data_IF_182215272702
#
_entry.id   IF_182215272702
#
_cell.length_a   1.000
_cell.length_b   1.000
_cell.length_c   1.000
_cell.angle_alpha   90.00
_cell.angle_beta   90.00
_cell.angle_gamma   90.00
#
_symmetry.space_group_name_H-M   'P 1'
#
loop_
_entity.id
_entity.type
_entity.pdbx_description
1 polymer ?
#
# COMPACT_ATOMS: atom_id res chain seq x y z
N UNK A 1 59.58 -11.86 -8.96
CA UNK A 1 58.68 -12.43 -8.31
C UNK A 1 57.29 -11.82 -7.94
N UNK A 2 56.59 -11.60 -8.54
CA UNK A 2 55.22 -10.74 -8.31
C UNK A 2 54.23 -11.75 -7.78
N UNK A 3 53.59 -11.61 -6.40
CA UNK A 3 52.78 -12.80 -6.31
C UNK A 3 51.35 -11.91 -6.74
N UNK A 4 50.63 -12.81 -7.63
CA UNK A 4 48.94 -12.31 -7.83
C UNK A 4 47.81 -12.91 -6.53
N UNK A 5 47.31 -11.95 -5.83
CA UNK A 5 46.04 -12.37 -4.80
C UNK A 5 45.27 -11.99 -6.01
N UNK A 6 44.56 -13.34 -5.93
CA UNK A 6 42.96 -13.67 -6.35
C UNK A 6 42.07 -12.83 -5.54
N UNK A 7 41.67 -12.07 -5.86
CA UNK A 7 40.01 -11.69 -4.80
C UNK A 7 38.94 -12.49 -5.73
N UNK A 8 38.38 -13.35 -4.96
CA UNK A 8 36.95 -13.67 -5.28
C UNK A 8 36.27 -12.80 -4.86
N UNK A 9 35.08 -11.84 -5.52
CA UNK A 9 34.41 -11.14 -5.71
C UNK A 9 32.77 -11.87 -5.48
N UNK A 10 32.56 -12.21 -4.07
CA UNK A 10 31.10 -12.84 -4.02
C UNK A 10 30.17 -11.81 -4.29
N UNK A 11 29.31 -12.30 -5.88
CA UNK A 11 28.11 -11.47 -5.80
C UNK A 11 27.07 -12.13 -4.80
N UNK A 12 26.99 -11.64 -3.81
CA UNK A 12 25.80 -11.45 -3.46
C UNK A 12 24.73 -10.96 -4.27
N UNK A 13 24.05 -11.84 -4.92
CA UNK A 13 22.90 -11.02 -6.24
C UNK A 13 21.91 -10.51 -5.06
N UNK A 14 21.38 -9.94 -4.39
CA UNK A 14 20.07 -9.64 -3.80
C UNK A 14 18.85 -9.87 -4.50
N UNK A 15 18.35 -11.27 -5.03
CA UNK A 15 17.27 -11.25 -5.75
C UNK A 15 16.08 -10.51 -5.02
N UNK A 16 15.77 -8.88 -5.13
CA UNK A 16 14.33 -8.55 -4.74
C UNK A 16 13.42 -9.76 -4.91
N UNK A 17 13.28 -9.91 -3.73
CA UNK A 17 12.19 -11.02 -3.16
C UNK A 17 10.71 -10.24 -3.50
N UNK A 18 9.99 -10.70 -4.65
CA UNK A 18 8.46 -9.94 -4.91
C UNK A 18 7.42 -10.11 -3.56
N UNK A 19 7.36 -9.31 -2.95
CA UNK A 19 6.42 -9.14 -1.59
C UNK A 19 4.91 -10.13 -2.01
N UNK A 20 4.84 -10.97 -0.90
CA UNK A 20 4.56 -12.28 -0.69
C UNK A 20 2.32 -11.63 -0.92
N UNK A 21 1.50 -12.10 -1.95
CA UNK A 21 0.12 -11.58 -1.94
C UNK A 21 -0.34 -12.40 -0.36
N UNK A 22 -1.22 -11.44 -0.09
CA UNK A 22 -1.60 -11.29 1.14
C UNK A 22 -2.57 -12.35 1.52
N UNK A 23 -3.11 -13.33 2.64
CA UNK A 23 -3.63 -14.30 2.43
C UNK A 23 -5.17 -13.96 2.90
N UNK A 24 -6.47 -14.21 2.59
CA UNK A 24 -7.14 -13.62 2.24
C UNK A 24 -9.12 -14.52 3.38
N UNK A 25 -9.45 -14.33 4.05
CA UNK A 25 -10.39 -15.50 4.83
C UNK A 25 -11.55 -15.95 3.53
N UNK A 26 -11.75 -15.24 2.44
CA UNK A 26 -12.90 -15.52 1.27
C UNK A 26 -12.02 -14.70 0.35
N UNK A 27 -12.63 -14.93 -1.02
CA UNK A 27 -12.33 -14.76 -2.36
C UNK A 27 -10.64 -14.35 -2.87
N UNK A 28 -10.29 -13.61 -3.69
CA UNK A 28 -9.07 -13.64 -3.99
C UNK A 28 -8.08 -12.08 -4.37
N UNK A 29 -6.94 -12.27 -3.91
CA UNK A 29 -6.61 -11.30 -4.45
C UNK A 29 -5.47 -11.07 -5.59
N UNK A 30 -5.73 -9.95 -6.55
CA UNK A 30 -5.04 -9.97 -7.56
C UNK A 30 -4.28 -8.28 -7.82
N UNK A 31 -3.16 -8.49 -7.26
CA UNK A 31 -2.37 -7.50 -7.54
C UNK A 31 -1.81 -7.03 -8.76
N UNK A 32 -1.71 -5.56 -8.75
CA UNK A 32 -1.19 -5.16 -9.66
C UNK A 32 0.05 -4.63 -8.80
N UNK A 33 1.25 -4.93 -9.32
CA UNK A 33 2.59 -4.67 -8.41
C UNK A 33 3.25 -3.25 -9.54
N UNK A 34 3.96 -2.09 -8.78
CA UNK A 34 4.12 -1.37 -9.37
C UNK A 34 3.58 -0.44 -10.58
N UNK A 35 2.12 -0.43 -9.85
CA UNK A 35 1.33 0.32 -10.77
C UNK A 35 1.49 1.86 -11.29
N UNK A 36 1.94 1.97 -11.99
CA UNK A 36 2.78 3.53 -12.75
C UNK A 36 1.75 4.42 -12.98
N UNK A 37 1.60 5.93 -12.09
CA UNK A 37 1.12 6.84 -12.38
C UNK A 37 1.69 8.16 -13.38
N UNK A 38 1.29 9.50 -13.48
CA UNK A 38 1.82 10.39 -14.13
C UNK A 38 1.80 11.30 -13.19
N UNK A 39 1.06 10.90 -12.29
CA UNK A 39 1.25 12.43 -11.45
C UNK A 39 1.90 11.52 -9.75
N UNK A 40 2.29 10.49 -9.02
CA UNK A 40 2.51 9.80 -7.85
C UNK A 40 3.63 8.69 -8.14
N UNK A 41 4.62 8.34 -7.52
CA UNK A 41 5.34 7.48 -7.50
C UNK A 41 4.46 5.88 -7.61
N UNK A 42 5.11 5.12 -8.47
CA UNK A 42 4.24 3.78 -8.77
C UNK A 42 4.50 3.03 -7.38
N UNK A 43 3.57 2.18 -7.21
CA UNK A 43 3.02 1.74 -5.80
C UNK A 43 2.18 0.62 -6.15
N UNK A 44 2.21 -0.90 -5.18
CA UNK A 44 0.94 -1.86 -5.80
C UNK A 44 -0.19 -1.33 -5.50
N UNK A 45 -0.90 -2.12 -6.28
CA UNK A 45 -2.39 -1.99 -5.89
C UNK A 45 -2.98 -3.39 -5.60
N UNK A 46 -3.55 -3.50 -4.78
CA UNK A 46 -4.19 -5.09 -4.54
C UNK A 46 -5.96 -4.75 -4.92
N UNK A 47 -6.12 -5.70 -5.53
CA UNK A 47 -7.67 -5.55 -5.81
C UNK A 47 -8.15 -6.83 -5.27
N UNK A 48 -9.42 -7.06 -4.18
CA UNK A 48 -9.86 -8.04 -3.38
C UNK A 48 -10.91 -8.45 -4.21
N UNK A 49 -10.99 -9.21 -4.52
CA UNK A 49 -12.35 -9.54 -5.68
C UNK A 49 -13.04 -10.87 -4.48
N UNK A 50 -14.27 -10.76 -4.21
CA UNK A 50 -15.64 -11.62 -3.22
C UNK A 50 -15.58 -12.81 -4.05
N UNK A 51 -15.59 -14.01 -3.21
CA UNK A 51 -15.87 -15.30 -3.72
C UNK A 51 -16.75 -14.74 -4.53
N UNK A 52 -17.04 -15.81 -5.58
CA UNK A 52 -17.86 -15.76 -6.57
C UNK A 52 -18.01 -14.83 -7.52
N UNK A 53 -16.91 -13.88 -7.51
CA UNK A 53 -16.71 -12.68 -8.08
C UNK A 53 -17.30 -13.79 -10.33
N UNK A 54 -17.56 -12.28 -11.26
CA UNK A 54 -17.74 -12.78 -12.11
C UNK A 54 -17.96 -11.76 -12.95
N UNK A 55 -17.46 -11.28 -14.15
CA UNK A 55 -17.60 -9.93 -14.93
C UNK A 55 -18.35 -9.98 -15.56
N UNK A 56 -19.33 -10.71 -15.17
CA UNK A 56 -20.96 -10.20 -15.65
C UNK A 56 -21.86 -9.67 -14.99
N UNK A 57 -21.28 -9.46 -13.76
CA UNK A 57 -22.14 -9.17 -12.41
C UNK A 57 -21.71 -7.68 -11.93
N UNK A 58 -22.63 -6.60 -11.89
CA UNK A 58 -21.73 -5.18 -11.33
C UNK A 58 -21.78 -5.09 -9.76
N UNK A 59 -20.43 -4.83 -9.50
CA UNK A 59 -20.12 -4.43 -8.06
C UNK A 59 -19.95 -2.77 -7.67
N UNK A 60 -19.99 -2.82 -6.40
CA UNK A 60 -19.56 -1.13 -6.03
C UNK A 60 -18.07 -1.68 -5.73
N UNK A 61 -17.36 -0.18 -5.68
CA UNK A 61 -16.17 -0.33 -5.44
C UNK A 61 -15.42 0.46 -4.37
N UNK A 62 -14.83 0.20 -3.28
CA UNK A 62 -14.68 0.29 -2.56
C UNK A 62 -13.00 0.91 -2.39
N UNK A 63 -12.37 2.47 -2.50
CA UNK A 63 -11.42 2.37 -2.81
C UNK A 63 -10.45 2.59 -1.17
N UNK A 64 -8.99 2.01 -0.48
CA UNK A 64 -8.65 2.28 0.22
C UNK A 64 -7.56 2.80 0.30
N UNK A 65 -7.13 3.31 1.26
CA UNK A 65 -5.67 3.73 1.37
C UNK A 65 -4.90 2.77 2.51
N UNK A 66 -3.59 2.95 2.47
CA UNK A 66 -2.59 1.73 3.30
C UNK A 66 -2.83 -0.05 2.72
N UNK A 67 -3.16 -0.19 1.40
CA UNK A 67 -3.41 -1.42 0.92
C UNK A 67 -2.95 -2.99 1.65
N UNK A 68 -1.64 -2.62 2.03
CA UNK A 68 -0.53 -3.29 2.40
C UNK A 68 -1.38 -3.83 3.76
N UNK A 69 -2.27 -3.17 4.71
CA UNK A 69 -2.65 -3.10 5.98
C UNK A 69 -4.02 -4.02 5.93
N UNK A 70 -4.61 -4.27 4.73
CA UNK A 70 -6.28 -4.43 4.85
C UNK A 70 -6.31 -5.72 5.47
N UNK A 71 -5.73 -6.83 4.55
CA UNK A 71 -6.07 -8.15 4.80
C UNK A 71 -5.52 -9.59 5.37
N UNK A 72 -3.76 -9.17 5.41
CA UNK A 72 -3.12 -10.21 6.55
C UNK A 72 -2.39 -9.82 7.16
N UNK A 73 -2.74 -9.53 8.32
CA UNK A 73 -1.43 -9.34 9.45
C UNK A 73 -0.09 -9.96 9.20
N UNK A 74 0.15 -11.02 8.52
CA UNK A 74 1.72 -11.51 8.41
C UNK A 74 2.64 -10.73 7.67
N UNK A 75 1.73 -9.92 6.69
CA UNK A 75 2.85 -9.35 5.69
C UNK A 75 2.98 -8.15 6.22
N UNK A 76 2.27 -7.45 7.74
CA UNK A 76 2.04 -6.18 7.99
C UNK A 76 3.26 -5.97 9.09
N UNK A 77 3.67 -4.89 9.27
CA UNK A 77 4.77 -4.23 10.42
C UNK A 77 4.36 -4.67 11.75
N UNK A 78 3.64 -4.14 11.96
CA UNK A 78 2.86 -4.22 13.27
C UNK A 78 2.05 -5.14 13.42
N UNK A 79 2.56 -6.84 12.45
CA UNK A 79 1.57 -7.81 13.21
C UNK A 79 0.08 -7.41 13.23
N UNK A 80 -0.27 -6.24 12.84
CA UNK A 80 -2.64 -5.97 12.35
C UNK A 80 -2.76 -5.87 10.95
N UNK A 81 -3.95 -6.69 10.65
CA UNK A 81 -4.71 -6.24 9.36
C UNK A 81 -6.14 -5.67 9.82
N UNK A 82 -6.59 -4.86 9.22
CA UNK A 82 -7.95 -4.24 9.07
C UNK A 82 -9.22 -5.04 9.34
N UNK A 83 -8.94 -6.34 8.72
CA UNK A 83 -9.60 -7.44 8.36
C UNK A 83 -10.68 -7.02 7.28
N UNK A 84 -10.86 -6.18 6.08
CA UNK A 84 -11.59 -5.87 5.11
C UNK A 84 -12.37 -6.85 4.38
N UNK A 85 -11.45 -8.05 3.63
CA UNK A 85 -12.21 -9.26 3.52
C UNK A 85 -13.26 -10.02 4.04
N UNK A 86 -12.76 -9.79 5.41
CA UNK A 86 -14.08 -10.63 6.65
C UNK A 86 -15.10 -9.64 6.61
N UNK A 87 -15.04 -8.66 6.69
CA UNK A 87 -15.91 -7.28 7.12
C UNK A 87 -16.60 -7.64 5.87
N UNK A 88 -16.60 -7.13 4.39
CA UNK A 88 -17.42 -6.81 3.58
C UNK A 88 -17.78 -7.92 3.70
N UNK A 89 -17.33 -9.56 3.04
CA UNK A 89 -17.74 -10.61 2.60
C UNK A 89 -19.06 -10.97 3.58
N UNK A 90 -19.03 -10.49 4.77
CA UNK A 90 -19.89 -10.63 5.90
C UNK A 90 -21.33 -10.12 5.67
N UNK A 91 -21.06 -8.86 5.67
CA UNK A 91 -22.28 -7.53 5.10
C UNK A 91 -22.91 -7.64 4.06
N UNK A 92 -22.43 -8.62 2.64
CA UNK A 92 -22.83 -8.59 1.50
C UNK A 92 -23.76 -9.91 2.07
N UNK A 93 -22.91 -11.11 2.93
CA UNK A 93 -23.61 -12.07 3.01
C UNK A 93 -24.69 -11.70 3.64
N UNK A 94 -24.73 -10.69 4.85
CA UNK A 94 -26.39 -10.46 5.37
C UNK A 94 -27.01 -9.46 4.47
N UNK A 95 -26.75 -9.52 3.71
CA UNK A 95 -28.11 -8.20 2.38
C UNK A 95 -27.38 -6.54 3.28
N UNK A 96 -26.82 -6.42 3.76
CA UNK A 96 -26.42 -5.17 4.43
C UNK A 96 -25.50 -4.17 3.38
N UNK A 97 -24.87 -4.64 2.59
CA UNK A 97 -24.11 -3.86 1.65
C UNK A 97 -24.37 -4.51 0.10
N UNK A 98 -24.56 -3.74 -1.28
CA UNK A 98 -24.21 -4.68 -2.23
C UNK A 98 -23.07 -5.31 -2.66
N UNK A 99 -22.93 -6.26 -3.47
CA UNK A 99 -21.71 -6.69 -3.69
C UNK A 99 -20.05 -5.87 -4.07
N UNK A 100 -19.47 -6.24 -3.23
CA UNK A 100 -18.41 -4.77 -3.46
C UNK A 100 -16.93 -5.49 -3.79
N UNK A 101 -16.48 -4.99 -4.54
CA UNK A 101 -14.84 -5.00 -4.43
C UNK A 101 -13.89 -4.12 -3.90
N UNK A 102 -12.74 -4.46 -3.17
CA UNK A 102 -12.09 -3.57 -2.39
C UNK A 102 -11.03 -3.52 -3.24
N UNK A 103 -10.47 -1.81 -3.25
CA UNK A 103 -9.39 -1.47 -3.94
C UNK A 103 -8.51 -1.14 -3.20
N UNK A 104 -7.43 -1.68 -2.66
CA UNK A 104 -6.27 -1.53 -1.48
C UNK A 104 -5.17 -0.70 -2.47
N UNK A 105 -4.67 0.57 -2.41
CA UNK A 105 -3.59 1.06 -2.79
C UNK A 105 -2.58 1.44 -1.53
N UNK A 106 -1.56 0.72 -1.61
CA UNK A 106 -0.66 0.80 -0.85
C UNK A 106 -0.20 2.58 -0.84
N UNK A 107 0.77 2.45 0.43
CA UNK A 107 1.52 3.89 0.65
C UNK A 107 2.30 3.55 0.61
N UNK A 108 3.18 4.80 0.53
CA UNK A 108 4.89 5.06 -0.60
C UNK A 108 5.73 5.21 0.83
N UNK A 109 5.82 4.31 1.83
CA UNK A 109 6.35 3.81 3.11
C UNK A 109 7.07 4.94 3.50
N UNK A 110 8.03 6.00 3.42
CA UNK A 110 8.52 6.67 4.07
C UNK A 110 8.03 8.13 4.05
N UNK A 111 7.32 8.44 2.29
CA UNK A 111 6.68 9.34 2.09
C UNK A 111 5.07 9.26 2.73
N UNK A 112 4.61 8.12 3.03
CA UNK A 112 2.71 7.69 3.50
C UNK A 112 2.58 9.40 4.37
N UNK A 113 3.26 9.58 5.22
CA UNK A 113 2.81 10.67 5.85
C UNK A 113 2.69 12.18 5.12
N UNK A 114 4.30 12.05 4.15
CA UNK A 114 3.51 13.85 3.28
C UNK A 114 2.91 13.50 2.50
N UNK A 115 2.41 12.09 1.87
CA UNK A 115 1.12 12.08 0.50
C UNK A 115 -0.09 11.85 1.59
N UNK A 116 -0.49 11.56 2.73
CA UNK A 116 -1.86 11.18 3.39
C UNK A 116 -1.95 12.46 4.36
N UNK A 117 -1.23 13.18 4.87
CA UNK A 117 -1.08 14.65 5.69
C UNK A 117 -1.66 15.70 4.71
N UNK A 118 -2.80 16.35 5.30
CA UNK A 118 -3.83 17.53 4.52
C UNK A 118 -2.15 18.53 4.27
N UNK A 119 -2.14 19.02 2.86
CA UNK A 119 -0.80 20.11 2.66
C UNK A 119 -1.53 21.61 3.53
N UNK A 120 -2.73 21.89 2.93
CA UNK A 120 -3.28 22.67 2.96
C UNK A 120 -3.53 22.97 4.87
N UNK A 121 -3.33 21.87 5.74
CA UNK A 121 -3.02 22.26 7.39
C UNK A 121 -2.03 22.81 7.36
N UNK A 122 -0.70 22.91 6.90
CA UNK A 122 0.35 23.02 7.19
C UNK A 122 0.18 24.74 7.34
N UNK A 123 -0.37 25.81 6.83
CA UNK A 123 -0.26 26.92 6.72
C UNK A 123 -0.89 27.87 8.31
N UNK A 124 -2.11 26.89 8.72
CA UNK A 124 -2.50 27.53 10.00
C UNK A 124 -1.80 26.50 11.18
N UNK A 125 -0.05 26.27 11.09
CA UNK A 125 0.57 25.37 12.27
C UNK A 125 1.56 26.73 12.69
N UNK A 126 2.04 26.87 13.67
CA UNK A 126 2.94 27.74 13.58
C UNK A 126 4.06 27.77 12.54
N UNK A 127 5.25 28.69 12.44
CA UNK A 127 6.38 27.85 11.78
C UNK A 127 7.00 27.25 12.34
N UNK A 128 7.80 27.15 13.51
CA UNK A 128 8.40 26.17 13.91
C UNK A 128 7.90 24.80 13.91
N UNK A 129 6.74 24.69 14.39
CA UNK A 129 6.15 23.57 13.48
C UNK A 129 5.93 22.81 12.41
N UNK A 130 5.59 23.70 11.31
CA UNK A 130 5.55 23.92 9.72
C UNK A 130 6.94 23.12 9.41
N UNK A 131 8.39 23.59 9.86
CA UNK A 131 9.58 23.45 9.35
C UNK A 131 10.09 21.83 9.94
N UNK A 132 9.16 22.05 11.29
CA UNK A 132 9.69 20.75 12.08
C UNK A 132 9.27 19.42 11.51
N UNK A 133 7.83 19.39 11.40
CA UNK A 133 6.61 18.52 10.41
C UNK A 133 7.49 17.83 9.03
N UNK A 134 7.80 18.94 8.14
CA UNK A 134 8.45 18.92 6.74
C UNK A 134 9.65 18.39 6.95
N UNK A 135 10.54 18.83 7.61
CA UNK A 135 11.75 18.03 8.19
C UNK A 135 11.64 16.17 8.53
N UNK A 136 11.52 16.43 9.71
CA UNK A 136 11.25 15.04 10.33
C UNK A 136 10.25 14.10 9.48
N UNK A 137 9.15 14.26 9.54
CA UNK A 137 7.87 13.47 8.76
C UNK A 137 7.49 13.24 7.01
N UNK A 138 8.14 14.46 6.09
CA UNK A 138 7.54 14.90 5.00
C UNK A 138 8.10 14.26 4.08
N UNK A 139 10.08 14.00 3.93
CA UNK A 139 10.64 14.00 3.72
C UNK A 139 11.32 14.96 2.44
N UNK A 140 11.55 16.38 4.04
CA UNK A 140 11.44 17.84 3.42
C UNK A 140 10.03 18.12 2.11
N UNK A 141 9.28 17.72 1.73
CA UNK A 141 7.89 18.02 0.90
C UNK A 141 6.99 17.52 1.68
N UNK A 142 5.91 18.26 1.51
CA UNK A 142 4.69 17.98 1.36
C UNK A 142 3.96 17.40 0.42
N UNK A 143 3.91 16.47 -0.06
CA UNK A 143 2.70 15.65 -1.01
C UNK A 143 1.55 15.63 -1.70
N UNK A 144 0.36 16.01 -0.97
CA UNK A 144 -0.40 15.23 -0.62
C UNK A 144 -1.56 16.10 -1.95
N UNK A 145 -1.14 17.09 -2.47
CA UNK A 145 -1.78 17.85 -3.32
C UNK A 145 -0.93 17.58 -4.88
N UNK A 146 -0.16 16.72 -5.21
CA UNK A 146 0.99 16.17 -6.10
C UNK A 146 0.72 15.65 -7.44
N UNK A 147 -1.16 15.44 -7.24
CA UNK A 147 -2.04 14.82 -8.12
C UNK A 147 -2.70 15.82 -9.56
#
# INVERSE_FOLDING_TARGET
>A
MRNHIWLMFALLCSALQAQPLPSVTSGRIERLADFASRYVDARHVDVWLPEGYTPAQRYQVLYMHDGQMLFDAATTWNKQAWGIDRTVSRLVQEGRIAPTIVVGIWNNGKFRYSEYFPQKHLQFLPVSVQSALTQAAMEGTARADNY
#
